data_IF_762650091319
#
_entry.id   IF_762650091319
#
_cell.length_a   1.000
_cell.length_b   1.000
_cell.length_c   1.000
_cell.angle_alpha   90.00
_cell.angle_beta   90.00
_cell.angle_gamma   90.00
#
_symmetry.space_group_name_H-M   'P 1'
#
loop_
_entity.id
_entity.type
_entity.pdbx_description
1 polymer ?
#
# COMPACT_ATOMS: atom_id res chain seq x y z
N UNK A 1 25.11 6.66 -16.22
CA UNK A 1 24.84 5.76 -15.34
C UNK A 1 23.43 6.28 -15.41
N UNK A 2 22.21 5.65 -15.93
CA UNK A 2 20.62 5.68 -15.74
C UNK A 2 20.22 6.10 -14.34
N UNK A 3 20.19 7.04 -13.78
CA UNK A 3 19.46 7.51 -12.63
C UNK A 3 18.39 7.45 -12.78
N UNK A 4 17.85 6.29 -12.90
CA UNK A 4 16.21 6.47 -12.26
C UNK A 4 15.93 6.61 -11.12
N UNK A 5 15.14 8.33 -11.06
CA UNK A 5 15.14 8.64 -9.60
C UNK A 5 13.81 7.65 -9.02
N UNK A 6 13.05 7.72 -10.05
CA UNK A 6 12.11 6.64 -9.41
C UNK A 6 12.30 4.99 -9.51
N UNK A 7 11.84 4.43 -8.44
CA UNK A 7 12.55 2.99 -7.96
C UNK A 7 10.73 2.19 -7.64
N UNK A 8 10.59 1.62 -6.93
CA UNK A 8 9.77 0.88 -6.74
C UNK A 8 8.12 1.57 -6.82
N UNK A 9 7.41 1.37 -7.59
CA UNK A 9 5.78 1.47 -7.68
C UNK A 9 5.73 2.97 -7.90
N UNK A 10 6.73 3.40 -8.96
CA UNK A 10 7.27 5.28 -9.71
C UNK A 10 7.67 5.79 -8.37
N UNK A 11 7.77 5.44 -7.19
CA UNK A 11 8.13 6.45 -5.97
C UNK A 11 9.89 6.54 -6.11
N UNK A 12 10.20 7.67 -5.66
CA UNK A 12 11.92 7.61 -5.11
C UNK A 12 12.08 6.87 -3.75
N UNK A 13 13.35 6.58 -4.00
CA UNK A 13 13.86 5.67 -2.46
C UNK A 13 14.45 6.70 -1.87
N UNK A 14 14.06 6.55 -0.13
CA UNK A 14 14.31 7.90 0.47
C UNK A 14 15.98 6.69 0.81
N UNK A 15 17.39 7.85 -0.04
CA UNK A 15 18.26 7.18 0.32
C UNK A 15 19.27 7.22 1.89
N UNK A 16 18.29 8.26 2.86
CA UNK A 16 19.07 8.08 4.30
C UNK A 16 18.22 6.89 4.96
N UNK A 17 16.82 6.56 5.08
CA UNK A 17 16.35 5.92 5.49
C UNK A 17 15.93 4.48 4.96
N UNK A 18 16.22 4.17 3.51
CA UNK A 18 16.39 3.24 2.50
C UNK A 18 15.12 2.95 2.30
N UNK A 19 14.17 3.47 2.24
CA UNK A 19 12.45 3.10 2.46
C UNK A 19 11.58 4.02 1.23
N UNK A 20 10.41 3.72 0.91
CA UNK A 20 9.52 3.90 -0.20
C UNK A 20 8.47 4.66 1.22
N UNK A 21 8.11 5.78 0.39
CA UNK A 21 6.77 6.68 1.33
C UNK A 21 5.47 6.90 0.21
N UNK A 22 4.49 5.80 -0.16
CA UNK A 22 3.34 5.64 -0.49
C UNK A 22 2.50 6.37 0.55
N UNK A 23 1.31 6.80 -0.19
CA UNK A 23 0.08 7.23 0.58
C UNK A 23 0.86 8.85 0.99
N UNK A 24 1.15 9.55 0.04
CA UNK A 24 2.10 10.84 0.33
C UNK A 24 2.78 10.65 1.73
N UNK A 25 3.59 9.66 1.94
CA UNK A 25 4.51 9.29 3.19
C UNK A 25 3.45 8.75 4.45
N UNK A 26 2.63 8.62 4.30
CA UNK A 26 2.04 8.01 5.30
C UNK A 26 2.51 7.08 6.05
N UNK A 27 3.35 6.13 5.54
CA UNK A 27 3.61 5.05 5.98
C UNK A 27 5.14 5.15 5.34
N UNK A 28 6.33 4.67 5.85
CA UNK A 28 7.50 3.85 5.55
C UNK A 28 8.28 2.75 4.91
N UNK A 29 7.55 2.79 3.70
CA UNK A 29 7.87 0.96 3.12
C UNK A 29 8.98 0.28 3.19
N UNK A 30 9.26 -0.46 3.59
CA UNK A 30 10.44 -1.19 3.60
C UNK A 30 10.91 -2.24 2.48
N UNK A 31 11.73 -2.07 1.44
CA UNK A 31 11.99 -2.84 0.57
C UNK A 31 12.61 -4.11 0.77
N UNK A 32 13.19 -4.13 1.97
CA UNK A 32 13.57 -5.67 2.00
C UNK A 32 13.13 -6.18 2.86
N UNK A 33 12.51 -5.64 3.73
CA UNK A 33 11.27 -6.51 4.52
C UNK A 33 9.94 -6.40 3.69
N UNK A 34 9.70 -6.11 2.63
CA UNK A 34 8.61 -5.70 2.22
C UNK A 34 6.98 -5.55 2.96
N UNK A 35 7.38 -4.73 3.80
CA UNK A 35 6.52 -4.50 4.48
C UNK A 35 6.58 -2.51 4.99
N UNK A 36 5.35 -2.15 5.66
CA UNK A 36 5.53 -1.15 6.34
C UNK A 36 6.60 -1.08 7.60
N UNK A 37 6.78 -0.26 7.94
CA UNK A 37 7.93 0.25 9.22
C UNK A 37 7.04 0.75 10.47
N UNK A 38 5.76 1.38 9.97
CA UNK A 38 4.79 1.72 11.25
C UNK A 38 3.44 0.98 11.38
N UNK A 39 2.57 0.33 12.33
CA UNK A 39 1.35 -0.12 12.29
C UNK A 39 0.27 0.71 11.54
N UNK A 40 -0.77 -0.13 10.54
CA UNK A 40 -1.88 0.49 10.43
C UNK A 40 -2.94 1.18 11.80
N UNK A 41 -3.25 2.85 11.32
CA UNK A 41 -3.99 2.84 12.40
C UNK A 41 -5.58 2.34 11.97
N UNK A 42 -5.67 1.60 11.20
CA UNK A 42 -6.95 1.27 10.43
C UNK A 42 -6.82 -0.46 10.60
N UNK A 43 -5.66 -0.92 11.38
CA UNK A 43 -6.01 -2.05 11.69
C UNK A 43 -6.60 -2.54 12.82
N UNK A 44 -7.12 -3.24 13.63
CA UNK A 44 -7.38 -4.67 12.50
C UNK A 44 -9.05 -4.76 12.20
N UNK A 45 -10.06 -4.57 12.32
CA UNK A 45 -11.03 -4.22 12.46
C UNK A 45 -11.68 -2.99 11.39
N UNK A 46 -10.65 -2.20 10.95
CA UNK A 46 -11.04 -1.38 10.02
C UNK A 46 -10.43 -2.01 8.25
N UNK A 47 -10.29 -0.99 7.32
CA UNK A 47 -10.00 -1.30 6.20
C UNK A 47 -8.52 -1.80 6.08
N UNK A 48 -7.59 -1.58 6.96
CA UNK A 48 -6.29 -1.98 6.83
C UNK A 48 -6.09 -3.33 7.19
N UNK A 49 -7.47 -4.17 7.43
CA UNK A 49 -7.11 -5.45 7.82
C UNK A 49 -6.47 -5.97 8.78
N UNK A 50 -6.07 -7.45 8.86
CA UNK A 50 -5.82 -8.04 10.29
C UNK A 50 -4.62 -7.68 10.41
N UNK A 51 -3.55 -7.47 9.42
CA UNK A 51 -1.89 -7.50 9.74
C UNK A 51 -1.99 -5.98 8.93
N UNK A 52 -1.53 -5.14 10.57
CA UNK A 52 -0.78 -3.83 10.76
C UNK A 52 -0.08 -3.35 9.55
N UNK A 53 0.94 -3.93 9.39
CA UNK A 53 2.08 -4.08 8.64
C UNK A 53 2.41 -4.63 7.19
N UNK A 54 1.09 -5.06 6.24
CA UNK A 54 0.80 -5.09 4.71
C UNK A 54 0.92 -4.21 4.03
N UNK A 55 1.53 -4.65 2.94
CA UNK A 55 1.96 -3.31 2.04
C UNK A 55 1.06 -4.37 0.84
N UNK A 56 0.14 -3.93 0.43
CA UNK A 56 -0.73 -4.09 -0.95
C UNK A 56 -1.44 -5.78 -0.16
N UNK A 57 -2.05 -5.53 0.78
CA UNK A 57 -2.64 -7.26 1.22
C UNK A 57 -0.97 -8.10 1.03
N UNK A 58 -0.36 -8.21 0.99
CA UNK A 58 0.73 -8.84 0.53
C UNK A 58 0.85 -9.29 -0.92
N UNK A 59 0.34 -8.91 -1.76
CA UNK A 59 0.14 -8.66 -3.30
C UNK A 59 0.03 -7.52 -4.09
N UNK A 60 1.68 -7.56 -4.37
CA UNK A 60 2.34 -5.92 -4.76
C UNK A 60 2.64 -6.11 -6.28
N UNK A 61 2.34 -7.20 -6.65
CA UNK A 61 1.95 -7.62 -8.55
C UNK A 61 0.97 -6.85 -9.19
N UNK A 62 -0.06 -7.14 -8.43
CA UNK A 62 -1.42 -6.90 -8.69
C UNK A 62 -2.26 -6.03 -8.15
N UNK A 63 -1.79 -5.24 -6.70
CA UNK A 63 -2.73 -4.72 -6.36
C UNK A 63 -1.58 -3.27 -5.85
N UNK A 64 -1.89 -2.36 -6.02
CA UNK A 64 -1.34 -1.09 -5.52
C UNK A 64 -2.33 -0.75 -4.15
N UNK A 65 -1.41 0.35 -3.11
CA UNK A 65 -2.00 0.90 -1.79
C UNK A 65 -1.56 2.44 -1.99
N UNK A 66 -2.65 3.26 -3.21
CA UNK A 66 -2.09 4.95 -2.89
C UNK A 66 -2.35 5.22 -1.72
N UNK A 67 -3.03 5.14 -0.80
CA UNK A 67 -3.25 6.03 0.56
C UNK A 67 -2.29 5.35 1.89
N UNK A 68 -1.68 4.30 1.51
CA UNK A 68 -1.21 3.70 3.05
C UNK A 68 -2.24 3.01 3.44
N UNK A 69 -3.55 2.41 3.33
CA UNK A 69 -4.94 2.01 4.08
C UNK A 69 -5.26 0.56 3.58
N UNK A 70 -5.66 0.99 2.44
CA UNK A 70 -6.17 0.16 1.42
C UNK A 70 -5.46 -0.02 0.12
N UNK A 71 -5.93 -1.63 -0.73
CA UNK A 71 -5.37 -1.48 -2.13
C UNK A 71 -6.56 -1.20 -3.01
N UNK A 72 -6.54 -0.44 -3.77
CA UNK A 72 -7.33 -0.17 -4.95
C UNK A 72 -8.04 -1.13 -5.24
N UNK A 73 -8.17 -2.58 -5.54
CA UNK A 73 -9.04 -3.78 -5.61
C UNK A 73 -9.62 -4.17 -4.71
N UNK A 74 -9.87 -3.60 -3.32
CA UNK A 74 -10.66 -3.58 -2.52
C UNK A 74 -11.68 -2.54 -2.43
N UNK A 75 -11.40 -1.50 -3.00
CA UNK A 75 -12.25 -0.47 -3.63
C UNK A 75 -13.43 -0.90 -4.54
N UNK A 76 -12.53 -1.81 -5.55
CA UNK A 76 -13.26 -1.92 -7.11
C UNK A 76 -14.28 -3.08 -6.27
N UNK A 77 -13.75 -3.97 -5.35
CA UNK A 77 -14.90 -5.22 -4.36
C UNK A 77 -15.87 -5.02 -3.98
N UNK A 78 -15.57 -3.82 -3.24
CA UNK A 78 -17.03 -2.87 -2.69
C UNK A 78 -17.93 -2.22 -3.45
N UNK A 79 -17.46 -1.90 -4.51
CA UNK A 79 -18.32 -1.38 -5.67
C UNK A 79 -18.81 -2.32 -6.19
N UNK A 80 -18.49 -3.25 -7.07
CA UNK A 80 -18.94 -4.45 -7.26
C UNK A 80 -19.78 -5.18 -6.82
N UNK A 81 -19.81 -4.99 -5.22
CA UNK A 81 -20.45 -5.72 -4.28
C UNK A 81 -22.06 -4.58 -4.01
N UNK A 82 -21.97 -3.40 -4.04
CA UNK A 82 -23.18 -2.73 -3.83
C UNK A 82 -23.99 -2.44 -5.17
N UNK A 83 -23.40 -2.60 -6.78
CA UNK A 83 -23.52 -2.90 -7.32
C UNK A 83 -24.96 -3.96 -8.14
N UNK A 84 -23.66 -4.77 -7.39
CA UNK A 84 -24.52 -6.47 -7.31
C UNK A 84 -26.04 -6.33 -6.79
N UNK A 85 -25.74 -6.18 -5.26
CA UNK A 85 -27.34 -5.55 -4.88
C UNK A 85 -28.39 -5.03 -5.21
N UNK A 86 -27.60 -3.72 -5.76
CA UNK A 86 -28.84 -2.64 -6.44
C UNK A 86 -29.38 -2.95 -7.94
N UNK A 87 -28.65 -3.87 -8.66
CA UNK A 87 -29.75 -4.47 -9.87
C UNK A 87 -30.15 -5.71 -9.75
#
# INVERSE_FOLDING_TARGET
MNNAVLGFNGQRIDTVSMSYHPGNGYRAYNPILKRFNCPDSWSPFGEGGINPYAFCAGDPINRADPNGHMSWWAGLGIVSGILGVLL
#
